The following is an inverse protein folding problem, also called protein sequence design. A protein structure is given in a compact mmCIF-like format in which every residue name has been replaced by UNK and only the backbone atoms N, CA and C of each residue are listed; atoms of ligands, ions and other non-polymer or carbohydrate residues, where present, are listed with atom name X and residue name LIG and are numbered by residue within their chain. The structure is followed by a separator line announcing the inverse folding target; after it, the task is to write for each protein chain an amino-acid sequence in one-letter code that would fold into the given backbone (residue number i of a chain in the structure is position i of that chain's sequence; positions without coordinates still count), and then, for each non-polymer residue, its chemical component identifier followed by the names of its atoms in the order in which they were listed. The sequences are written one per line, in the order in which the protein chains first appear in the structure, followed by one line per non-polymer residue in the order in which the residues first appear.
data_IF_455310984111
#
_entry.id   IF_455310984111
#
_cell.length_a   1.000
_cell.length_b   1.000
_cell.length_c   1.000
_cell.angle_alpha   90.00
_cell.angle_beta   90.00
_cell.angle_gamma   90.00
#
_symmetry.space_group_name_H-M   'P 1'
#
loop_
_entity.id
_entity.type
_entity.pdbx_description
1 polymer ?
#
# COMPACT_ATOMS: atom_id res chain seq x y z
N UNK A 1 -50.03 3.01 -14.62
CA UNK A 1 -50.57 1.35 -14.13
C UNK A 1 -49.41 0.59 -13.83
N UNK A 2 -49.14 -0.26 -12.78
CA UNK A 2 -49.64 -0.19 -11.60
C UNK A 2 -48.75 -0.69 -10.41
N UNK A 3 -48.85 -0.32 -9.15
CA UNK A 3 -48.80 -0.58 -7.73
C UNK A 3 -48.12 -1.75 -7.64
N UNK A 4 -46.89 -2.16 -6.94
CA UNK A 4 -47.65 -3.09 -5.52
C UNK A 4 -46.54 -3.01 -4.56
N UNK A 5 -46.78 -2.37 -3.92
CA UNK A 5 -46.53 -2.45 -2.33
C UNK A 5 -46.68 -3.94 -2.04
N UNK A 6 -46.04 -4.27 -1.03
CA UNK A 6 -45.85 -5.63 0.11
C UNK A 6 -45.19 -5.14 1.43
N UNK A 7 -45.93 -4.89 2.60
CA UNK A 7 -45.34 -5.19 3.97
C UNK A 7 -46.21 -5.77 4.32
N UNK A 8 -45.60 -6.39 5.04
CA UNK A 8 -45.93 -7.74 6.55
C UNK A 8 -43.97 -7.99 7.00
N UNK A 9 -44.47 -6.88 8.33
CA UNK A 9 -45.29 -6.94 9.56
C UNK A 9 -44.98 -8.55 10.05
N UNK A 10 -44.81 -8.46 10.73
CA UNK A 10 -44.90 -9.40 12.76
C UNK A 10 -43.94 -9.95 13.41
N UNK A 11 -44.07 -8.99 14.26
CA UNK A 11 -44.64 -9.67 15.66
C UNK A 11 -43.61 -10.27 16.38
N UNK A 12 -43.26 -9.97 17.38
CA UNK A 12 -43.63 -10.49 19.10
C UNK A 12 -43.08 -12.05 19.29
N UNK A 13 -42.23 -11.80 20.18
CA UNK A 13 -42.55 -12.55 22.05
C UNK A 13 -41.72 -12.23 22.70
N UNK A 14 -42.22 -11.57 24.02
CA UNK A 14 -41.54 -11.45 25.14
C UNK A 14 -41.75 -12.87 25.74
N UNK A 15 -40.41 -13.06 26.36
CA UNK A 15 -40.36 -14.49 27.34
C UNK A 15 -39.72 -13.82 29.13
N UNK A 16 -40.64 -13.47 30.16
CA UNK A 16 -40.41 -13.38 31.17
C UNK A 16 -39.82 -14.62 32.21
N UNK A 17 -38.69 -14.48 32.61
CA UNK A 17 -39.29 -15.65 33.87
C UNK A 17 -38.15 -15.22 34.71
N UNK A 18 -38.24 -15.24 36.04
CA UNK A 18 -37.79 -15.04 37.17
C UNK A 18 -37.24 -15.88 38.07
N UNK A 19 -36.24 -16.16 38.53
CA UNK A 19 -35.41 -17.31 39.29
C UNK A 19 -34.40 -17.04 40.31
N UNK A 20 -35.11 -16.33 41.10
CA UNK A 20 -34.25 -16.37 42.50
C UNK A 20 -33.98 -17.49 43.24
N UNK A 21 -32.73 -17.14 43.59
CA UNK A 21 -31.85 -18.60 44.75
C UNK A 21 -31.25 -17.57 44.86
N UNK A 22 -31.15 -17.18 46.79
CA UNK A 22 -30.03 -16.76 47.48
C UNK A 22 -28.98 -18.29 47.90
N UNK A 23 -27.67 -18.17 47.67
CA UNK A 23 -27.18 -18.91 48.55
C UNK A 23 -25.87 -17.68 48.84
N UNK A 24 -25.68 -17.08 50.47
CA UNK A 24 -24.94 -17.11 50.99
C UNK A 24 -22.83 -17.86 51.32
N UNK A 25 -22.15 -18.06 50.56
CA UNK A 25 -20.56 -18.34 50.87
C UNK A 25 -19.75 -17.43 51.42
N UNK A 26 -19.45 -17.08 52.17
CA UNK A 26 -18.27 -16.15 52.84
C UNK A 26 -17.08 -16.88 52.49
N UNK A 27 -16.07 -16.63 51.26
CA UNK A 27 -15.45 -17.02 51.05
C UNK A 27 -13.97 -15.79 50.66
N UNK A 28 -13.00 -15.71 51.21
CA UNK A 28 -12.37 -14.85 51.63
C UNK A 28 -11.27 -15.03 49.89
N UNK A 29 -11.13 -14.77 49.46
CA UNK A 29 -9.71 -14.66 48.41
C UNK A 29 -9.40 -13.21 48.05
N UNK A 30 -8.12 -13.88 48.04
CA UNK A 30 -7.07 -13.05 48.01
C UNK A 30 -7.06 -11.82 46.50
N UNK A 31 -6.77 -10.39 46.64
CA UNK A 31 -6.31 -10.09 45.58
C UNK A 31 -5.37 -9.79 44.68
N UNK A 32 -5.64 -10.66 43.59
CA UNK A 32 -4.19 -10.79 42.48
C UNK A 32 -5.09 -9.17 41.49
N UNK A 33 -4.46 -8.12 42.10
CA UNK A 33 -4.44 -7.47 40.95
C UNK A 33 -3.23 -7.76 39.33
N UNK A 34 -4.65 -8.57 38.44
CA UNK A 34 -3.72 -8.64 37.25
C UNK A 34 -4.00 -7.18 36.65
N UNK A 35 -2.44 -6.38 36.29
CA UNK A 35 -1.66 -5.20 35.70
C UNK A 35 -2.13 -6.09 34.19
N UNK A 36 -3.41 -5.43 33.66
CA UNK A 36 -3.29 -5.85 32.64
C UNK A 36 -2.42 -4.33 31.43
N UNK A 37 -1.62 -5.15 31.33
CA UNK A 37 -0.62 -4.24 30.36
C UNK A 37 -1.36 -4.35 29.08
N UNK A 38 -2.07 -3.11 28.33
CA UNK A 38 -2.48 -2.96 27.50
C UNK A 38 -1.84 -2.61 26.14
N UNK A 39 -0.99 -3.52 25.35
CA UNK A 39 -0.28 -3.59 24.34
C UNK A 39 -0.98 -2.22 23.37
N UNK A 40 -0.57 -1.02 23.82
CA UNK A 40 -0.48 -0.09 22.58
C UNK A 40 -0.26 -0.44 20.95
N UNK A 41 -0.27 -1.00 20.49
CA UNK A 41 -0.50 -1.40 18.96
C UNK A 41 -0.34 -0.13 18.41
N UNK A 42 1.34 0.57 18.17
CA UNK A 42 1.08 1.53 17.46
C UNK A 42 0.99 0.72 16.26
N UNK A 43 -0.40 1.81 15.69
CA UNK A 43 -0.31 1.90 14.26
C UNK A 43 0.49 1.91 13.18
N UNK A 44 1.77 1.52 13.00
CA UNK A 44 3.30 2.34 12.51
C UNK A 44 2.47 1.89 11.01
N UNK A 45 2.71 3.49 10.10
CA UNK A 45 2.42 4.04 9.02
C UNK A 45 1.77 2.83 8.05
N UNK A 46 1.62 2.57 7.49
CA UNK A 46 1.05 1.51 6.18
C UNK A 46 1.96 2.17 4.91
N UNK A 47 2.42 2.59 4.72
CA UNK A 47 3.25 3.35 3.66
C UNK A 47 4.52 2.57 3.74
N UNK A 48 5.07 2.06 5.08
CA UNK A 48 6.37 1.50 4.74
C UNK A 48 6.14 0.07 4.24
N UNK A 49 5.00 -0.67 4.65
CA UNK A 49 4.80 -2.04 4.46
C UNK A 49 3.99 -1.79 3.20
N UNK A 50 3.47 -0.91 1.98
CA UNK A 50 3.03 -1.16 0.70
C UNK A 50 4.18 -0.93 -0.25
N UNK A 51 5.81 -0.03 0.42
CA UNK A 51 6.71 -0.19 -0.50
C UNK A 51 7.45 -1.04 -0.12
N UNK A 52 7.28 -2.21 1.27
CA UNK A 52 8.23 -3.17 0.70
C UNK A 52 7.34 -4.55 0.04
N UNK A 53 6.26 -4.55 0.23
CA UNK A 53 4.74 -5.05 -0.71
C UNK A 53 5.41 -4.91 -2.16
N UNK A 54 5.70 -3.60 -2.57
CA UNK A 54 6.04 -3.51 -4.13
C UNK A 54 7.21 -3.95 -4.25
N UNK A 55 8.47 -3.81 -3.29
CA UNK A 55 9.86 -4.09 -3.57
C UNK A 55 9.55 -5.69 -3.67
N UNK A 56 8.75 -6.64 -2.92
CA UNK A 56 8.99 -7.98 -2.92
C UNK A 56 7.94 -8.11 -4.16
N UNK A 57 6.83 -7.83 -4.63
CA UNK A 57 6.03 -8.27 -6.00
C UNK A 57 7.19 -7.83 -6.79
N UNK A 58 8.18 -6.81 -7.52
CA UNK A 58 8.73 -6.74 -8.81
C UNK A 58 10.03 -7.56 -8.89
N UNK A 59 10.26 -8.03 -7.22
CA UNK A 59 11.62 -9.29 -7.23
C UNK A 59 10.85 -10.53 -7.66
N UNK A 60 9.47 -10.88 -7.15
CA UNK A 60 9.44 -11.91 -7.39
C UNK A 60 8.67 -11.89 -8.89
N UNK A 61 8.34 -11.02 -9.69
CA UNK A 61 8.03 -10.50 -10.95
C UNK A 61 9.31 -10.86 -11.72
N UNK A 62 9.83 -10.75 -11.32
CA UNK A 62 11.69 -10.38 -11.88
C UNK A 62 11.80 -11.85 -12.28
N UNK A 63 11.17 -13.00 -11.32
CA UNK A 63 12.42 -14.40 -11.40
C UNK A 63 13.28 -14.80 -11.48
N UNK A 64 14.11 -16.00 -11.54
CA UNK A 64 15.16 -16.24 -11.16
C UNK A 64 15.88 -16.15 -13.05
N UNK A 65 15.53 -15.99 -13.65
CA UNK A 65 16.23 -16.22 -15.42
C UNK A 65 17.10 -14.89 -15.72
N UNK A 66 17.06 -13.93 -15.56
CA UNK A 66 17.97 -12.65 -15.11
C UNK A 66 19.12 -12.68 -14.39
N UNK A 67 18.66 -13.21 -13.15
CA UNK A 67 19.55 -12.72 -11.75
C UNK A 67 18.06 -11.51 -10.92
N UNK A 68 18.71 -11.55 -9.86
CA UNK A 68 18.02 -10.70 -8.77
C UNK A 68 18.66 -9.09 -9.47
N UNK A 69 17.47 -7.72 -9.21
CA UNK A 69 17.25 -6.72 -9.23
C UNK A 69 18.45 -6.26 -8.22
N UNK A 70 18.82 -5.24 -8.12
CA UNK A 70 19.83 -4.70 -6.69
C UNK A 70 19.12 -3.29 -6.28
N UNK A 71 18.42 -3.32 -5.02
CA UNK A 71 17.58 -2.24 -4.80
C UNK A 71 18.75 -1.53 -4.42
N UNK A 72 18.84 0.11 -5.14
CA UNK A 72 19.09 1.21 -4.56
C UNK A 72 18.83 2.33 -4.20
N UNK A 73 19.43 3.00 -2.97
CA UNK A 73 18.95 3.84 -2.58
C UNK A 73 18.90 5.32 -3.42
N UNK A 74 19.47 5.96 -4.26
CA UNK A 74 19.42 6.91 -5.25
C UNK A 74 18.23 6.67 -6.06
N UNK A 75 17.91 5.08 -6.76
CA UNK A 75 17.06 4.95 -7.21
C UNK A 75 15.35 4.97 -6.58
N UNK A 76 15.72 4.64 -5.73
CA UNK A 76 14.04 4.78 -4.80
C UNK A 76 14.43 6.57 -4.59
N UNK A 77 15.40 7.43 -4.48
CA UNK A 77 15.17 8.93 -4.20
C UNK A 77 14.37 9.10 -5.18
N UNK A 78 14.63 8.84 -6.66
CA UNK A 78 14.46 9.01 -8.20
C UNK A 78 12.84 9.00 -7.96
N UNK A 79 12.88 7.33 -7.47
CA UNK A 79 11.35 6.94 -7.97
C UNK A 79 9.97 7.77 -6.63
N UNK A 80 10.73 8.34 -5.44
CA UNK A 80 10.17 9.10 -4.89
C UNK A 80 9.33 10.01 -5.42
N UNK A 81 10.70 11.27 -5.80
CA UNK A 81 10.71 12.42 -6.50
C UNK A 81 9.68 12.28 -7.87
N UNK A 82 9.70 11.29 -8.74
CA UNK A 82 8.73 11.39 -9.73
C UNK A 82 7.20 10.61 -9.30
N UNK A 83 7.21 10.07 -8.25
CA UNK A 83 6.13 9.78 -7.72
C UNK A 83 5.49 11.03 -7.19
N UNK A 84 5.94 11.92 -6.71
CA UNK A 84 5.63 13.45 -5.46
C UNK A 84 5.25 14.61 -7.25
N UNK A 85 5.46 13.96 -8.21
CA UNK A 85 5.13 14.91 -9.44
C UNK A 85 3.89 14.54 -9.86
N UNK A 86 3.64 12.90 -9.80
CA UNK A 86 2.46 12.39 -9.87
C UNK A 86 1.17 13.05 -8.94
N UNK A 87 1.73 12.82 -7.86
CA UNK A 87 0.38 13.48 -6.78
C UNK A 87 0.31 14.82 -7.17
N UNK A 88 1.25 15.72 -6.99
CA UNK A 88 0.97 17.08 -7.17
C UNK A 88 0.35 17.70 -8.61
N UNK A 89 0.34 16.70 -9.67
CA UNK A 89 -0.66 16.88 -11.00
C UNK A 89 -2.00 16.12 -10.71
N UNK A 90 -2.39 14.95 -10.12
CA UNK A 90 -3.35 14.78 -9.22
C UNK A 90 -4.36 15.81 -8.94
N UNK A 91 -3.37 16.28 -7.68
CA UNK A 91 -3.72 17.19 -7.13
C UNK A 91 -4.05 18.71 -7.99
N UNK A 92 -4.19 18.51 -8.97
CA UNK A 92 -3.92 20.73 -9.78
C UNK A 92 -3.31 20.95 -8.77
N UNK A 93 -2.30 20.66 -8.18
CA UNK A 93 -1.16 21.46 -7.54
C UNK A 93 -0.11 22.25 -7.85
N UNK A 94 -0.05 21.38 -9.21
CA UNK A 94 0.80 21.64 -10.53
C UNK A 94 0.37 21.56 -11.96
N UNK A 95 0.95 22.74 -12.79
CA UNK A 95 0.61 22.92 -13.86
C UNK A 95 1.46 22.09 -15.12
N UNK A 96 2.47 21.75 -14.42
CA UNK A 96 3.38 20.69 -15.24
C UNK A 96 2.99 19.14 -15.32
N UNK A 97 3.01 18.52 -16.34
CA UNK A 97 2.85 17.33 -16.04
C UNK A 97 3.77 16.32 -15.24
N UNK A 98 3.13 15.42 -14.98
CA UNK A 98 4.05 14.05 -14.50
C UNK A 98 6.11 13.63 -15.19
N UNK A 99 6.73 13.55 -14.03
CA UNK A 99 8.05 13.50 -14.87
C UNK A 99 7.81 12.26 -15.92
N UNK A 100 8.36 11.96 -16.86
CA UNK A 100 8.91 10.92 -17.66
C UNK A 100 9.74 10.50 -17.89
N UNK A 101 10.76 11.25 -17.47
CA UNK A 101 12.21 10.92 -18.13
C UNK A 101 13.26 10.71 -16.97
N UNK A 102 13.28 9.46 -16.24
CA UNK A 102 14.06 8.85 -15.42
C UNK A 102 15.66 9.22 -15.00
N UNK A 103 15.97 9.18 -16.75
CA UNK A 103 17.03 9.35 -16.76
C UNK A 103 18.03 10.83 -16.15
N UNK A 104 16.80 11.83 -16.46
CA UNK A 104 17.09 13.00 -16.14
C UNK A 104 16.89 13.57 -14.22
N UNK A 105 16.19 12.64 -13.93
CA UNK A 105 16.36 12.66 -12.38
C UNK A 105 17.23 12.16 -11.55
N UNK A 106 17.80 10.88 -12.38
CA UNK A 106 18.43 10.23 -11.85
C UNK A 106 19.76 10.70 -11.85
N UNK A 107 20.42 11.45 -12.93
CA UNK A 107 21.46 12.26 -13.04
C UNK A 107 21.53 13.45 -12.52
N UNK A 108 20.56 14.10 -12.41
CA UNK A 108 20.41 15.20 -11.07
C UNK A 108 20.52 14.69 -9.58
N UNK A 109 20.36 13.76 -9.24
CA UNK A 109 20.60 12.80 -7.85
C UNK A 109 21.70 12.16 -8.27
N UNK A 110 23.14 12.34 -8.78
CA UNK A 110 24.53 11.74 -8.92
C UNK A 110 24.17 10.31 -9.59
N UNK A 111 23.15 9.65 -10.06
CA UNK A 111 23.42 8.50 -10.43
C UNK A 111 23.84 7.94 -12.01
N UNK A 112 24.80 7.60 -12.33
CA UNK A 112 25.09 7.47 -13.70
C UNK A 112 24.30 5.98 -14.63
N UNK A 113 23.12 6.81 -15.52
CA UNK A 113 22.45 5.66 -15.87
C UNK A 113 22.18 5.58 -17.44
N UNK A 114 22.66 4.31 -18.08
CA UNK A 114 22.70 4.35 -19.78
C UNK A 114 21.37 4.15 -20.42
N UNK A 115 20.27 3.32 -19.72
CA UNK A 115 18.73 3.23 -19.64
C UNK A 115 18.04 3.17 -18.78
N UNK A 116 16.68 3.70 -18.53
CA UNK A 116 16.14 3.50 -17.54
C UNK A 116 14.48 3.69 -17.72
N UNK A 117 13.75 3.11 -17.02
CA UNK A 117 11.98 3.26 -17.48
C UNK A 117 10.94 3.33 -16.17
N UNK A 118 10.52 3.87 -16.13
CA UNK A 118 9.30 4.23 -15.13
C UNK A 118 8.08 3.85 -15.64
N UNK A 119 8.00 2.56 -14.14
CA UNK A 119 6.27 2.02 -13.93
C UNK A 119 5.35 2.89 -13.10
N UNK A 120 4.36 2.53 -13.14
CA UNK A 120 3.62 3.24 -12.43
C UNK A 120 2.01 2.90 -11.90
N UNK A 121 1.70 2.62 -10.77
CA UNK A 121 0.24 2.10 -10.59
C UNK A 121 -0.38 3.17 -9.59
N UNK A 122 -1.56 3.31 -9.71
CA UNK A 122 -2.55 4.02 -8.84
C UNK A 122 -3.88 3.19 -8.39
N UNK A 123 -4.62 3.02 -7.34
CA UNK A 123 -5.96 2.44 -7.10
C UNK A 123 -6.16 3.23 -5.75
N UNK A 124 -7.25 2.60 -5.26
CA UNK A 124 -7.46 3.33 -4.25
C UNK A 124 -7.33 2.04 -2.79
N UNK A 125 -6.81 0.89 -3.46
CA UNK A 125 -6.31 -0.01 -2.37
C UNK A 125 -4.96 -0.62 -3.21
N UNK A 126 -3.73 -0.91 -2.03
CA UNK A 126 -2.56 -1.02 -2.62
C UNK A 126 -2.42 -1.94 -3.03
N UNK A 127 -2.54 -3.34 -3.06
CA UNK A 127 -3.14 -4.56 -3.60
C UNK A 127 -2.62 -4.12 -4.88
N UNK A 128 -4.20 -3.71 -5.41
CA UNK A 128 -4.70 -3.51 -6.74
C UNK A 128 -3.51 -2.30 -7.35
N UNK A 129 -2.67 -1.04 -6.69
CA UNK A 129 -1.79 -0.06 -7.16
C UNK A 129 -0.60 -1.01 -7.61
N UNK A 130 0.03 -1.73 -6.71
CA UNK A 130 0.83 -2.78 -6.99
C UNK A 130 0.62 -3.46 -8.23
N UNK A 131 -0.59 -4.29 -8.95
CA UNK A 131 -1.17 -5.17 -9.49
C UNK A 131 -0.90 -4.09 -10.94
N UNK A 132 -1.39 -2.89 -10.76
CA UNK A 132 -1.63 -1.87 -11.84
C UNK A 132 -0.23 -1.67 -12.25
N UNK A 133 0.67 -1.75 -11.66
CA UNK A 133 2.00 -1.57 -11.88
C UNK A 133 2.80 -2.50 -12.46
N UNK A 134 2.77 -3.47 -12.26
CA UNK A 134 2.57 -5.14 -12.46
C UNK A 134 2.34 -5.58 -13.68
N UNK A 135 1.45 -4.93 -13.91
CA UNK A 135 0.42 -5.00 -15.57
C UNK A 135 1.12 -4.05 -16.26
N UNK A 136 1.27 -3.11 -16.11
CA UNK A 136 2.47 -1.84 -16.77
C UNK A 136 3.67 -2.73 -17.21
N UNK A 137 4.58 -2.69 -16.03
CA UNK A 137 5.61 -3.41 -16.27
C UNK A 137 6.11 -5.18 -16.93
N UNK A 138 4.82 -5.77 -17.14
CA UNK A 138 4.81 -6.89 -17.77
C UNK A 138 6.24 -7.53 -18.46
N UNK A 139 6.27 -6.44 -19.41
CA UNK A 139 7.75 -6.84 -20.24
C UNK A 139 8.48 -6.15 -19.63
N UNK A 140 8.79 -5.17 -19.08
CA UNK A 140 9.92 -4.70 -18.28
C UNK A 140 10.62 -4.87 -17.15
N UNK A 141 10.15 -5.89 -16.15
CA UNK A 141 10.39 -5.91 -15.38
C UNK A 141 11.46 -7.13 -15.40
N UNK A 142 10.76 -8.02 -16.57
CA UNK A 142 11.60 -9.36 -16.86
C UNK A 142 12.98 -9.27 -17.92
N UNK A 143 12.93 -7.61 -18.22
CA UNK A 143 13.89 -7.45 -19.26
C UNK A 143 15.59 -7.43 -18.25
N UNK A 144 16.22 -8.42 -18.64
CA UNK A 144 17.67 -8.87 -18.49
C UNK A 144 18.70 -7.10 -18.08
N UNK A 145 18.40 -6.89 -18.96
CA UNK A 145 19.26 -5.54 -19.10
C UNK A 145 19.06 -4.37 -17.77
N UNK A 146 18.08 -4.28 -16.99
CA UNK A 146 17.92 -3.71 -16.15
C UNK A 146 18.61 -4.21 -15.11
N UNK A 147 19.29 -3.85 -14.02
CA UNK A 147 19.96 -4.52 -12.91
C UNK A 147 19.78 -3.73 -11.35
N UNK A 148 19.39 -2.63 -11.73
CA UNK A 148 19.10 -1.34 -10.49
C UNK A 148 17.77 -0.99 -10.45
N UNK A 149 16.90 -1.04 -9.14
CA UNK A 149 15.55 -0.47 -9.17
C UNK A 149 15.41 0.13 -7.79
N UNK A 150 14.56 1.00 -7.99
CA UNK A 150 13.95 1.66 -6.95
C UNK A 150 12.41 1.89 -6.89
N UNK A 151 11.87 1.97 -5.60
CA UNK A 151 10.27 1.90 -5.37
C UNK A 151 9.90 2.68 -4.81
N UNK A 152 8.68 3.36 -5.23
CA UNK A 152 7.96 4.69 -4.04
C UNK A 152 7.01 4.06 -3.59
N UNK A 153 5.96 4.29 -2.79
CA UNK A 153 4.64 4.18 -2.97
C UNK A 153 4.22 5.45 -1.67
N UNK A 154 3.31 5.99 -2.38
CA UNK A 154 2.61 7.36 -1.75
C UNK A 154 0.89 7.06 -1.76
N UNK A 155 0.52 7.42 -0.70
CA UNK A 155 -0.83 7.67 -0.39
C UNK A 155 -1.10 8.75 -0.61
N UNK A 156 -1.57 9.48 -1.53
CA UNK A 156 -2.94 10.58 -1.98
C UNK A 156 -4.18 10.91 -0.92
N UNK A 157 -4.27 11.47 -0.30
CA UNK A 157 -5.32 11.44 1.00
C UNK A 157 -6.62 12.29 0.31
N UNK A 158 -6.34 13.20 -0.37
CA UNK A 158 -7.81 13.72 -1.06
C UNK A 158 -8.12 13.14 -2.06
N UNK A 159 -7.88 12.21 -2.87
CA UNK A 159 -8.15 11.33 -3.56
C UNK A 159 -8.26 9.98 -3.30
N UNK A 160 -8.02 9.78 -2.28
CA UNK A 160 -7.85 8.38 -1.42
C UNK A 160 -7.41 7.08 -2.54
N UNK A 161 -6.32 7.65 -2.86
CA UNK A 161 -5.61 6.44 -3.95
C UNK A 161 -4.26 6.36 -3.51
N UNK A 162 -3.95 5.15 -3.62
CA UNK A 162 -2.49 4.57 -3.70
C UNK A 162 -1.65 4.96 -4.70
N UNK A 163 -0.53 5.77 -4.78
CA UNK A 163 0.41 5.80 -6.18
C UNK A 163 1.64 5.40 -5.97
N UNK A 164 2.03 4.37 -6.66
CA UNK A 164 3.48 3.38 -6.55
C UNK A 164 4.09 3.67 -8.55
N UNK A 165 5.35 3.71 -7.90
CA UNK A 165 6.24 4.19 -8.92
C UNK A 165 7.30 3.40 -8.77
N UNK A 166 8.04 2.64 -9.88
CA UNK A 166 9.15 1.93 -9.73
C UNK A 166 9.67 2.51 -10.81
N UNK A 167 11.34 2.61 -10.96
CA UNK A 167 12.15 2.92 -11.61
C UNK A 167 13.28 1.73 -12.01
N UNK A 168 13.10 1.35 -12.82
CA UNK A 168 14.27 0.06 -13.42
C UNK A 168 15.06 0.99 -13.90
N UNK A 169 16.51 0.35 -14.35
CA UNK A 169 18.09 0.66 -14.68
C UNK A 169 19.02 0.25 -14.85
N UNK A 170 19.86 0.37 -16.30
CA UNK A 170 20.71 0.05 -16.66
C UNK A 170 21.83 1.23 -16.13
N UNK A 171 22.66 0.36 -15.61
CA UNK A 171 23.53 1.25 -15.07
C UNK A 171 24.96 1.61 -16.05
N UNK A 172 25.76 2.59 -15.68
CA UNK A 172 26.09 2.99 -17.05
C UNK A 172 27.84 2.25 -16.91
#
# INVERSE_FOLDING_TARGET
MATNRRRLSSRHDNGHGPGRRSCLAIGLCLTTTALMMSSVLSAQSALGDTGDGLRAAVEATRGTACGELTSNPVVDEAARAINATTDKWIDNASRAVPETDALTVLKDLGYAGSKATILSGAAADDGDAIKALLLQGYAKIPDCSYKDFGVSALHNAKKDLTLTTVVLVVPA
#
